data_IF_560229855358
#
_entry.id   IF_560229855358
#
_cell.length_a   1.000
_cell.length_b   1.000
_cell.length_c   1.000
_cell.angle_alpha   90.00
_cell.angle_beta   90.00
_cell.angle_gamma   90.00
#
_symmetry.space_group_name_H-M   'P 1'
#
loop_
_entity.id
_entity.type
_entity.pdbx_description
1 polymer ?
#
# COMPACT_ATOMS: atom_id res chain seq x y z
N UNK A 1 -24.72 -7.78 -55.89
CA UNK A 1 -23.17 -7.94 -55.18
C UNK A 1 -22.83 -6.75 -55.06
N UNK A 2 -23.74 -5.43 -55.00
CA UNK A 2 -22.94 -4.37 -53.51
C UNK A 2 -23.68 -4.33 -52.36
N UNK A 3 -24.91 -5.00 -52.23
CA UNK A 3 -25.58 -5.36 -50.86
C UNK A 3 -24.26 -5.84 -50.08
N UNK A 4 -23.66 -7.10 -50.47
CA UNK A 4 -22.55 -7.79 -49.83
C UNK A 4 -21.45 -6.95 -49.56
N UNK A 5 -21.16 -6.15 -50.52
CA UNK A 5 -20.16 -4.74 -50.17
C UNK A 5 -20.80 -4.05 -48.95
N UNK A 6 -21.62 -3.18 -48.75
CA UNK A 6 -22.20 -2.16 -47.81
C UNK A 6 -22.16 -3.04 -46.47
N UNK A 7 -22.66 -4.21 -46.73
CA UNK A 7 -23.20 -5.37 -45.30
C UNK A 7 -21.22 -5.33 -44.61
N UNK A 8 -20.36 -5.83 -45.52
CA UNK A 8 -18.86 -5.84 -45.07
C UNK A 8 -18.68 -4.73 -44.64
N UNK A 9 -18.64 -3.42 -45.22
CA UNK A 9 -18.43 -2.19 -44.60
C UNK A 9 -19.13 -2.08 -43.38
N UNK A 10 -20.17 -2.08 -43.43
CA UNK A 10 -21.01 -1.65 -41.97
C UNK A 10 -20.24 -2.40 -41.20
N UNK A 11 -19.72 -3.42 -40.70
CA UNK A 11 -19.76 -4.46 -40.08
C UNK A 11 -17.97 -4.14 -39.69
N UNK A 12 -17.48 -3.45 -40.45
CA UNK A 12 -16.16 -2.84 -40.38
C UNK A 12 -16.47 -1.59 -39.75
N UNK A 13 -17.12 -0.30 -39.73
CA UNK A 13 -17.26 0.41 -39.24
C UNK A 13 -17.59 0.12 -37.92
N UNK A 14 -18.09 -0.56 -37.71
CA UNK A 14 -18.97 -1.13 -36.33
C UNK A 14 -17.50 -1.52 -35.24
N UNK A 15 -16.82 -2.33 -35.92
CA UNK A 15 -16.04 -2.91 -35.27
C UNK A 15 -14.73 -1.85 -34.79
N UNK A 16 -14.28 -0.75 -35.59
CA UNK A 16 -13.39 0.16 -35.84
C UNK A 16 -14.05 1.23 -34.88
N UNK A 17 -15.16 0.97 -34.64
CA UNK A 17 -16.02 2.14 -33.54
C UNK A 17 -15.45 1.94 -31.80
N UNK A 18 -15.71 0.36 -31.84
CA UNK A 18 -16.08 0.19 -31.03
C UNK A 18 -14.53 -0.84 -30.40
N UNK A 19 -13.69 -0.89 -31.34
CA UNK A 19 -12.34 -1.14 -30.81
C UNK A 19 -11.36 0.18 -30.09
N UNK A 20 -11.43 1.26 -29.58
CA UNK A 20 -10.82 2.09 -28.57
C UNK A 20 -11.66 2.26 -27.57
N UNK A 21 -12.87 1.66 -27.18
CA UNK A 21 -13.78 1.46 -25.79
C UNK A 21 -13.44 0.36 -25.53
N UNK A 22 -12.98 -0.71 -26.22
CA UNK A 22 -12.43 -1.94 -25.97
C UNK A 22 -10.97 -2.06 -25.46
N UNK A 23 -9.96 -1.23 -26.03
CA UNK A 23 -8.70 -1.16 -25.94
C UNK A 23 -8.75 -0.11 -24.38
N UNK A 24 -9.48 0.80 -24.22
CA UNK A 24 -9.33 1.53 -22.87
C UNK A 24 -9.87 0.32 -21.71
N UNK A 25 -10.65 -0.05 -21.67
CA UNK A 25 -10.87 -1.14 -20.43
C UNK A 25 -10.25 -1.89 -20.10
N UNK A 26 -9.54 -2.75 -21.38
CA UNK A 26 -8.21 -3.56 -20.98
C UNK A 26 -7.37 -2.81 -20.39
N UNK A 27 -7.03 -1.78 -21.14
CA UNK A 27 -5.82 -0.80 -20.10
C UNK A 27 -6.29 -1.00 -18.89
N UNK A 28 -7.54 -0.58 -18.20
CA UNK A 28 -7.76 0.05 -17.11
C UNK A 28 -8.27 -1.66 -16.36
N UNK A 29 -8.55 -2.00 -16.50
CA UNK A 29 -8.43 -3.74 -16.38
C UNK A 29 -6.81 -4.07 -15.93
N UNK A 30 -5.98 -4.34 -16.62
CA UNK A 30 -4.71 -4.44 -16.55
C UNK A 30 -3.71 -3.43 -15.74
N UNK A 31 -4.26 -2.14 -15.80
CA UNK A 31 -3.45 -1.49 -14.28
C UNK A 31 -4.26 -2.12 -13.04
N UNK A 32 -5.49 -2.11 -13.19
CA UNK A 32 -6.29 -2.32 -11.74
C UNK A 32 -5.75 -3.83 -11.39
N UNK A 33 -5.06 -4.66 -12.37
CA UNK A 33 -4.56 -6.02 -11.27
C UNK A 33 -3.17 -5.42 -10.87
N UNK A 34 -2.71 -4.97 -11.33
CA UNK A 34 -1.07 -4.52 -11.08
C UNK A 34 -0.93 -3.50 -9.61
N UNK A 35 -2.27 -2.89 -9.90
CA UNK A 35 -2.25 -2.21 -8.25
C UNK A 35 -3.15 -3.60 -7.18
N UNK A 36 -3.59 -3.71 -7.56
CA UNK A 36 -4.14 -5.31 -6.69
C UNK A 36 -3.16 -6.41 -6.02
N UNK A 37 -2.15 -6.42 -7.12
CA UNK A 37 -1.13 -7.57 -6.75
C UNK A 37 -0.04 -6.71 -5.89
N UNK A 38 0.14 -5.51 -5.85
CA UNK A 38 0.90 -4.55 -5.19
C UNK A 38 0.59 -4.44 -4.08
N UNK A 39 -0.52 -3.76 -3.53
CA UNK A 39 -1.23 -4.14 -2.43
C UNK A 39 -1.37 -5.50 -1.79
N UNK A 40 -1.43 -6.65 -2.22
CA UNK A 40 -1.54 -7.60 -1.75
C UNK A 40 0.10 -8.56 -1.46
N UNK A 41 0.96 -7.90 -2.05
CA UNK A 41 2.42 -8.34 -2.34
C UNK A 41 2.68 -7.24 -0.60
N UNK A 42 2.57 -6.01 -1.04
CA UNK A 42 2.50 -5.21 0.57
C UNK A 42 1.42 -5.68 2.19
N UNK A 43 0.70 -6.80 1.55
CA UNK A 43 -0.08 -7.29 3.02
C UNK A 43 0.66 -8.16 3.11
N UNK A 44 0.90 -9.10 2.47
CA UNK A 44 1.76 -10.45 2.77
C UNK A 44 2.62 -10.14 3.11
N UNK A 45 3.80 -8.78 3.08
CA UNK A 45 5.22 -8.80 3.15
C UNK A 45 5.05 -8.00 4.78
N UNK A 46 3.99 -7.06 5.28
CA UNK A 46 3.95 -6.63 6.31
C UNK A 46 3.90 -7.52 7.47
N UNK A 47 2.70 -8.48 7.15
CA UNK A 47 2.67 -9.64 8.58
C UNK A 47 4.45 -10.51 8.61
N UNK A 48 5.03 -10.76 7.76
CA UNK A 48 6.25 -11.30 8.47
C UNK A 48 7.19 -10.28 8.46
N UNK A 49 7.18 -9.32 8.16
CA UNK A 49 8.22 -8.30 9.22
C UNK A 49 7.70 -7.59 10.16
N UNK A 50 6.03 -7.73 10.56
CA UNK A 50 5.91 -7.45 12.02
C UNK A 50 6.05 -8.87 12.93
N UNK A 51 5.96 -10.12 12.63
CA UNK A 51 6.57 -11.45 13.08
C UNK A 51 7.84 -10.95 13.90
N UNK A 52 9.19 -11.06 12.71
CA UNK A 52 10.40 -10.46 12.77
C UNK A 52 10.88 -9.69 13.76
N UNK A 53 9.84 -8.01 13.71
CA UNK A 53 10.25 -7.13 14.85
C UNK A 53 9.67 -7.79 16.13
N UNK A 54 8.86 -8.81 16.54
CA UNK A 54 8.42 -9.23 17.93
C UNK A 54 7.11 -8.91 18.02
N UNK A 55 6.57 -8.67 16.98
CA UNK A 55 4.92 -8.56 16.70
C UNK A 55 4.30 -7.33 17.17
N UNK A 56 3.18 -7.85 16.91
CA UNK A 56 2.13 -6.13 17.30
C UNK A 56 2.72 -5.44 18.96
N UNK A 57 2.69 -6.20 20.01
CA UNK A 57 3.32 -5.76 21.02
C UNK A 57 4.68 -4.74 21.33
N UNK A 58 5.66 -5.57 20.61
CA UNK A 58 7.11 -4.86 20.93
C UNK A 58 7.01 -3.96 20.17
N UNK A 59 6.36 -3.70 18.58
CA UNK A 59 6.25 -2.17 18.02
C UNK A 59 5.35 -0.91 18.77
N UNK A 60 3.94 -1.47 19.33
CA UNK A 60 3.21 -0.87 20.33
C UNK A 60 4.04 -0.23 21.44
N UNK A 61 4.90 -0.82 21.97
CA UNK A 61 5.62 -0.42 22.61
C UNK A 61 6.57 0.88 22.78
N UNK A 62 6.71 1.21 21.43
CA UNK A 62 7.93 2.19 20.68
C UNK A 62 7.23 3.43 20.12
N UNK A 63 5.83 3.02 20.20
CA UNK A 63 4.89 4.39 19.75
C UNK A 63 3.77 4.27 19.42
N UNK A 64 3.09 5.50 18.73
CA UNK A 64 1.93 5.30 18.16
C UNK A 64 2.27 4.67 16.21
N UNK A 65 1.35 3.66 15.90
CA UNK A 65 1.38 3.35 14.86
C UNK A 65 1.39 4.26 13.93
N UNK A 66 2.02 4.88 13.04
CA UNK A 66 1.75 6.31 11.56
C UNK A 66 2.06 5.33 10.41
N UNK A 67 1.18 5.73 9.71
CA UNK A 67 1.36 5.45 8.38
C UNK A 67 1.14 6.84 7.61
N UNK A 68 0.52 6.79 5.96
CA UNK A 68 -0.19 7.86 5.42
C UNK A 68 -1.42 7.03 4.95
N UNK A 69 -2.49 8.19 4.74
CA UNK A 69 -3.72 7.57 4.81
C UNK A 69 -4.55 6.37 3.75
N UNK A 70 -3.84 6.75 2.60
CA UNK A 70 -4.02 5.52 1.72
C UNK A 70 -3.66 3.85 2.23
N UNK A 71 -2.53 3.70 3.22
CA UNK A 71 -2.26 2.55 3.97
C UNK A 71 -2.69 2.35 5.27
N UNK A 72 -3.29 3.30 5.72
CA UNK A 72 -3.73 3.49 7.40
C UNK A 72 -4.92 1.91 7.73
N UNK A 73 -5.31 1.41 6.62
CA UNK A 73 -6.53 -0.18 6.68
C UNK A 73 -5.39 -0.48 7.23
N UNK A 74 -4.53 -1.08 5.66
CA UNK A 74 -3.32 -2.13 5.94
C UNK A 74 -2.91 -2.49 7.36
N UNK A 75 -2.13 -1.47 7.62
CA UNK A 75 -1.76 -1.39 8.79
C UNK A 75 -2.41 -1.57 10.12
N UNK A 76 -3.43 -0.75 10.21
CA UNK A 76 -4.73 -1.60 11.40
C UNK A 76 -4.68 -2.83 11.82
N UNK A 77 -4.82 -3.40 9.97
CA UNK A 77 -5.25 -5.35 9.66
C UNK A 77 -4.50 -5.67 10.29
N UNK A 78 -2.98 -5.33 10.28
CA UNK A 78 -1.77 -6.27 10.33
C UNK A 78 -1.31 -5.84 11.39
N UNK A 79 -1.42 -4.85 11.99
CA UNK A 79 -1.73 -4.29 13.85
C UNK A 79 -2.99 -4.87 14.71
N UNK A 80 -3.52 -5.74 14.03
CA UNK A 80 -4.86 -5.80 14.40
C UNK A 80 -5.30 -4.75 15.70
N UNK A 81 -5.15 -3.34 15.09
CA UNK A 81 -6.10 -1.91 15.56
C UNK A 81 -7.04 -1.54 14.82
N UNK A 82 -7.89 -0.94 15.86
CA UNK A 82 -9.12 -0.02 14.82
C UNK A 82 -8.31 1.00 13.29
N UNK A 83 -9.14 1.37 12.73
CA UNK A 83 -8.19 2.23 11.77
C UNK A 83 -8.01 3.51 12.37
N UNK A 84 -8.87 4.00 13.35
CA UNK A 84 -9.07 5.17 14.12
C UNK A 84 -7.76 5.43 15.50
N UNK A 85 -6.63 4.25 15.37
CA UNK A 85 -5.77 3.85 16.43
C UNK A 85 -4.64 3.87 15.76
N UNK A 86 -4.09 4.46 14.09
CA UNK A 86 -3.44 4.37 13.33
C UNK A 86 -3.25 6.00 12.87
N UNK A 87 -2.32 6.33 12.91
CA UNK A 87 -2.45 7.89 12.53
C UNK A 87 -1.43 7.61 10.94
N UNK A 88 -2.34 9.12 10.38
CA UNK A 88 -2.01 8.78 8.70
C UNK A 88 -1.26 9.87 8.37
N UNK A 89 -0.96 11.20 9.44
CA UNK A 89 -0.22 12.26 8.64
C UNK A 89 1.35 12.86 9.84
N UNK A 90 2.19 11.70 8.82
CA UNK A 90 3.78 11.74 9.99
C UNK A 90 4.20 13.08 9.60
N UNK A 91 4.54 13.74 9.01
CA UNK A 91 4.83 15.20 9.47
C UNK A 91 4.13 15.78 10.28
N UNK A 92 3.25 15.67 11.08
CA UNK A 92 2.36 16.37 11.64
C UNK A 92 2.84 15.32 13.22
N UNK A 93 2.77 14.08 13.04
CA UNK A 93 2.96 12.92 14.18
C UNK A 93 4.45 13.49 14.56
N UNK A 94 5.49 14.04 13.44
CA UNK A 94 6.90 14.32 13.83
C UNK A 94 7.36 15.35 14.87
N UNK A 95 5.94 16.77 13.96
CA UNK A 95 6.20 17.71 14.62
C UNK A 95 5.43 17.86 15.96
N UNK A 96 4.67 17.25 16.36
CA UNK A 96 4.45 16.79 17.80
C UNK A 96 5.13 16.05 18.60
N UNK A 97 6.52 16.03 18.06
CA UNK A 97 7.61 15.21 19.12
C UNK A 97 6.76 14.12 19.91
N UNK A 98 6.34 13.46 19.16
CA UNK A 98 5.38 12.07 19.92
C UNK A 98 5.67 10.70 19.56
N UNK A 99 6.16 9.89 20.57
CA UNK A 99 7.13 8.25 20.19
C UNK A 99 5.84 8.28 19.16
N UNK A 100 6.97 7.08 17.58
CA UNK A 100 5.59 6.43 16.78
C UNK A 100 6.63 5.90 16.08
N UNK A 101 5.84 4.64 15.60
CA UNK A 101 6.35 3.57 14.47
C UNK A 101 6.07 4.15 13.08
N UNK A 102 6.83 4.57 12.63
CA UNK A 102 6.56 5.04 10.60
C UNK A 102 6.49 3.51 9.82
N UNK A 103 5.28 3.42 9.59
CA UNK A 103 5.49 2.37 8.37
C UNK A 103 5.10 3.20 7.10
N UNK A 104 6.14 3.00 6.33
CA UNK A 104 6.25 3.45 5.28
C UNK A 104 6.41 2.98 3.94
N UNK A 105 5.21 2.83 2.70
CA UNK A 105 4.68 1.97 1.96
C UNK A 105 6.38 2.32 0.93
N UNK A 106 6.71 1.48 0.54
CA UNK A 106 7.58 1.94 -0.58
C UNK A 106 8.10 0.70 -1.40
N UNK A 107 7.32 0.57 -2.86
CA UNK A 107 7.21 0.11 -3.84
C UNK A 107 6.09 -1.13 -3.07
N UNK A 108 7.02 -2.46 -3.70
CA UNK A 108 6.28 -3.63 -3.40
C UNK A 108 6.72 -3.95 -1.15
N UNK A 109 7.20 -3.11 -0.93
CA UNK A 109 7.47 -3.54 0.62
C UNK A 109 7.36 -2.18 1.63
N UNK A 110 7.64 -2.49 2.47
CA UNK A 110 8.02 -1.50 3.57
C UNK A 110 8.89 -1.08 3.77
N UNK A 111 9.15 0.08 4.58
CA UNK A 111 10.47 0.87 5.55
C UNK A 111 9.24 1.10 6.65
N UNK A 112 10.36 0.56 8.18
CA UNK A 112 9.65 0.99 9.47
C UNK A 112 10.87 1.32 10.15
N UNK A 113 10.32 2.47 10.45
CA UNK A 113 11.18 3.59 11.48
C UNK A 113 10.72 3.66 12.69
N UNK A 114 11.27 4.17 13.74
CA UNK A 114 11.04 4.77 15.08
C UNK A 114 11.64 6.38 15.12
N UNK A 115 10.65 7.34 15.79
CA UNK A 115 10.81 8.70 16.23
C UNK A 115 10.37 8.63 17.48
N UNK A 116 11.24 9.76 18.21
CA UNK A 116 10.99 10.37 19.46
C UNK A 116 10.55 9.35 20.85
N UNK A 117 11.76 8.12 20.06
CA UNK A 117 11.82 7.33 21.46
C UNK A 117 11.93 7.57 22.50
N UNK A 118 11.26 7.21 24.09
CA UNK A 118 12.05 7.81 25.31
C UNK A 118 13.60 7.48 25.77
N UNK A 119 14.29 8.18 25.96
CA UNK A 119 15.54 7.16 26.16
C UNK A 119 15.53 6.11 26.68
N UNK A 120 14.51 5.70 27.75
CA UNK A 120 14.02 4.01 28.40
C UNK A 120 13.73 3.27 27.66
N UNK A 121 13.59 3.40 26.79
CA UNK A 121 12.91 2.23 25.56
C UNK A 121 14.06 2.40 24.60
N UNK A 122 14.88 3.52 24.47
CA UNK A 122 15.58 3.35 22.88
C UNK A 122 16.24 2.46 22.74
N UNK A 123 17.11 1.55 23.48
CA UNK A 123 18.27 0.45 23.62
C UNK A 123 17.16 -0.75 23.03
N UNK A 124 15.62 -0.90 23.26
CA UNK A 124 14.84 -1.97 23.08
C UNK A 124 14.12 -1.66 21.54
N UNK A 125 13.83 -0.52 21.06
CA UNK A 125 13.15 0.11 19.80
C UNK A 125 13.84 0.34 19.12
N UNK A 126 15.41 0.76 19.19
CA UNK A 126 16.27 1.19 17.97
C UNK A 126 16.64 0.17 16.67
N UNK A 127 16.56 -0.94 17.50
CA UNK A 127 16.11 -2.53 16.30
C UNK A 127 15.42 -2.33 15.65
N UNK A 128 13.97 -2.08 15.68
CA UNK A 128 13.00 -1.56 14.88
C UNK A 128 12.83 -0.92 13.47
N UNK A 129 14.48 -0.65 13.16
CA UNK A 129 14.62 -0.21 11.39
C UNK A 129 14.74 -1.12 10.64
N UNK A 130 13.88 -1.67 10.29
CA UNK A 130 13.28 -2.81 9.33
C UNK A 130 13.09 -2.37 7.69
N UNK A 131 13.88 -2.53 6.78
CA UNK A 131 13.62 -2.30 5.30
C UNK A 131 13.11 -3.78 4.81
N UNK A 132 11.87 -3.85 4.04
CA UNK A 132 11.13 -4.64 2.94
C UNK A 132 11.14 -4.32 1.38
N UNK A 133 11.37 -3.03 1.30
CA UNK A 133 11.50 -2.66 -0.02
C UNK A 133 12.67 -2.89 -0.98
N UNK A 134 12.42 -3.83 -1.91
CA UNK A 134 13.64 -3.90 -3.06
C UNK A 134 13.26 -3.25 -4.28
N UNK A 135 14.56 -2.70 -4.86
CA UNK A 135 14.03 -1.86 -5.91
C UNK A 135 13.48 -2.69 -6.77
#
# INVERSE_FOLDING_TARGET
MLLRWVAIGAVIAVVVALAPHARGRVQDANTSIVLVRNWGRQIDRLRPLIAREGGRKRILACGQAVTVISYQSIVAWELELNVIDVGWNPPRWIDAGQPMVLFWPQGAGWIVQVFHIPAARRAACNRLQTQTAFS
#
